data_IF_713828401227
#
_entry.id   IF_713828401227
#
_cell.length_a   1.000
_cell.length_b   1.000
_cell.length_c   1.000
_cell.angle_alpha   90.00
_cell.angle_beta   90.00
_cell.angle_gamma   90.00
#
_symmetry.space_group_name_H-M   'P 1'
#
loop_
_entity.id
_entity.type
_entity.pdbx_description
1 polymer ?
#
# COMPACT_ATOMS: atom_id res chain seq x y z
N UNK A 1 -13.85 13.75 -10.83
CA UNK A 1 -12.72 13.32 -10.53
C UNK A 1 -12.86 12.23 -8.89
N UNK A 2 -11.82 11.26 -8.97
CA UNK A 2 -12.61 11.07 -7.32
C UNK A 2 -10.76 11.16 -7.17
N UNK A 3 -10.84 11.24 -6.02
CA UNK A 3 -9.47 11.63 -5.08
C UNK A 3 -8.91 10.06 -4.44
N UNK A 4 -7.79 9.47 -5.19
CA UNK A 4 -7.46 8.21 -4.82
C UNK A 4 -6.00 8.66 -4.18
N UNK A 5 -6.45 8.13 -2.18
CA UNK A 5 -5.04 7.83 -1.73
C UNK A 5 -4.44 7.03 -1.57
N UNK A 6 -2.95 6.78 -1.86
CA UNK A 6 -1.94 5.35 -1.83
C UNK A 6 -1.29 5.87 -0.55
N UNK A 7 -1.29 4.97 0.44
CA UNK A 7 -0.52 5.12 1.43
C UNK A 7 0.53 3.62 1.41
N UNK A 8 1.88 4.02 1.74
CA UNK A 8 2.85 3.26 1.79
C UNK A 8 3.91 3.89 2.94
N UNK A 9 4.93 3.05 3.06
CA UNK A 9 6.26 3.85 3.95
C UNK A 9 7.40 2.90 3.79
N UNK A 10 7.33 1.62 2.79
CA UNK A 10 8.49 0.94 2.85
C UNK A 10 9.04 1.13 1.49
N UNK A 11 10.16 0.46 0.81
CA UNK A 11 10.47 0.30 -0.36
C UNK A 11 9.69 -0.87 -1.49
N UNK A 12 9.25 -2.11 -0.91
CA UNK A 12 8.70 -3.26 -1.55
C UNK A 12 7.19 -2.48 -1.81
N UNK A 13 6.28 -1.53 -1.09
CA UNK A 13 5.14 -0.99 -0.91
C UNK A 13 4.95 -0.15 -2.43
N UNK A 14 6.63 0.99 -2.63
CA UNK A 14 6.57 2.06 -3.35
C UNK A 14 6.82 1.00 -5.02
N UNK A 15 7.77 0.12 -4.93
CA UNK A 15 8.05 -0.53 -6.28
C UNK A 15 6.60 -1.39 -6.42
N UNK A 16 5.59 -1.86 -5.77
CA UNK A 16 4.66 -2.61 -6.07
C UNK A 16 2.80 -1.45 -6.52
N UNK A 17 3.26 -0.06 -5.51
CA UNK A 17 2.45 0.62 -6.10
C UNK A 17 2.88 1.37 -7.20
N UNK A 18 4.18 1.53 -7.30
CA UNK A 18 4.57 2.73 -8.69
C UNK A 18 3.82 2.14 -9.95
N UNK A 19 2.99 1.18 -10.32
CA UNK A 19 2.76 1.13 -11.67
C UNK A 19 1.14 1.00 -11.26
N UNK A 20 0.82 1.21 -10.70
CA UNK A 20 -0.50 1.46 -10.25
C UNK A 20 -1.02 3.01 -10.18
N UNK A 21 0.12 3.56 -9.12
CA UNK A 21 0.25 4.94 -9.42
C UNK A 21 0.29 5.64 -11.03
N UNK A 22 1.21 4.92 -11.24
CA UNK A 22 1.42 5.58 -13.21
C UNK A 22 0.37 5.27 -13.80
N UNK A 23 -0.15 4.33 -13.90
CA UNK A 23 -1.76 4.24 -14.60
C UNK A 23 -2.73 4.99 -14.01
N UNK A 24 -3.08 5.07 -12.88
CA UNK A 24 -4.01 6.08 -12.66
C UNK A 24 -3.88 7.41 -13.20
N UNK A 25 -2.66 7.81 -13.02
CA UNK A 25 -2.16 9.72 -13.35
C UNK A 25 -2.68 9.46 -15.14
N UNK A 26 -2.88 8.62 -15.73
CA UNK A 26 -2.51 8.75 -17.00
C UNK A 26 -4.51 8.93 -17.72
N UNK A 27 -5.32 9.06 -16.43
CA UNK A 27 -6.29 9.34 -16.64
C UNK A 27 -6.85 10.93 -15.50
N UNK A 28 -6.48 11.58 -15.50
CA UNK A 28 -5.99 12.92 -14.56
C UNK A 28 -7.87 13.53 -14.76
N UNK A 29 -8.59 13.32 -16.14
CA UNK A 29 -9.72 13.69 -15.79
C UNK A 29 -10.89 12.73 -14.82
N UNK A 30 -10.66 11.55 -14.52
CA UNK A 30 -11.08 10.51 -13.87
C UNK A 30 -10.55 10.55 -12.07
N UNK A 31 -9.50 10.72 -12.20
CA UNK A 31 -8.73 10.74 -10.88
C UNK A 31 -7.54 11.48 -10.32
N UNK A 32 -7.91 11.93 -9.14
CA UNK A 32 -6.98 12.74 -8.73
C UNK A 32 -5.61 11.86 -7.67
N UNK A 33 -4.71 11.70 -8.07
CA UNK A 33 -3.90 10.57 -7.67
C UNK A 33 -3.28 11.39 -6.47
N UNK A 34 -3.19 10.84 -5.15
CA UNK A 34 -2.40 11.54 -4.17
C UNK A 34 -1.80 10.40 -3.20
N UNK A 35 -0.33 10.43 -2.92
CA UNK A 35 0.53 9.90 -2.65
C UNK A 35 1.14 10.19 -1.32
N UNK A 36 1.28 9.63 -0.36
CA UNK A 36 1.39 9.49 1.07
C UNK A 36 2.18 8.87 1.41
N UNK A 37 3.00 9.19 2.07
CA UNK A 37 4.68 8.05 2.51
C UNK A 37 4.34 8.76 4.09
N UNK A 38 4.56 7.13 4.95
CA UNK A 38 4.08 7.29 6.51
C UNK A 38 5.78 7.42 6.89
N UNK A 39 6.52 7.72 5.89
CA UNK A 39 8.12 7.51 6.19
C UNK A 39 8.49 5.97 6.98
N UNK A 40 8.48 4.89 6.73
CA UNK A 40 8.84 3.87 7.54
C UNK A 40 9.98 3.62 6.92
N UNK A 41 10.33 3.76 6.14
CA UNK A 41 11.60 3.53 4.88
C UNK A 41 11.91 4.98 4.12
N UNK A 42 12.31 6.25 5.09
CA UNK A 42 12.39 7.41 4.75
C UNK A 42 13.09 7.79 3.16
N UNK A 43 14.46 7.11 3.68
CA UNK A 43 15.71 7.29 2.73
C UNK A 43 15.21 5.94 1.49
N UNK A 44 15.21 5.53 1.66
CA UNK A 44 14.72 3.88 0.82
C UNK A 44 13.46 4.58 0.13
N UNK A 45 12.09 4.56 0.65
CA UNK A 45 11.20 5.00 -0.04
C UNK A 45 11.08 6.39 -1.04
N UNK A 46 11.98 7.12 -0.84
CA UNK A 46 12.33 8.24 -1.65
C UNK A 46 13.22 8.24 -2.73
N UNK A 47 13.66 7.19 -2.02
CA UNK A 47 14.82 6.97 -3.58
C UNK A 47 14.10 5.67 -4.53
N UNK A 48 13.18 5.17 -4.05
CA UNK A 48 12.25 4.45 -5.32
C UNK A 48 11.44 4.84 -5.86
N UNK A 49 10.74 6.19 -5.08
CA UNK A 49 9.84 6.87 -5.28
C UNK A 49 10.47 7.46 -6.68
N UNK A 50 11.56 8.35 -7.13
CA UNK A 50 12.92 8.76 -7.62
C UNK A 50 12.87 8.26 -8.92
N UNK A 51 13.09 6.59 -8.72
CA UNK A 51 13.48 5.80 -9.79
C UNK A 51 12.29 5.63 -11.01
N UNK A 52 10.64 5.82 -10.35
CA UNK A 52 9.74 6.02 -10.75
C UNK A 52 9.19 7.07 -11.37
N UNK A 53 9.82 8.20 -11.45
CA UNK A 53 9.79 9.76 -11.86
C UNK A 53 8.52 10.05 -10.85
N UNK A 54 8.29 9.74 -9.47
CA UNK A 54 6.80 10.12 -8.68
C UNK A 54 8.10 10.70 -7.50
N UNK A 55 6.79 11.14 -6.68
CA UNK A 55 7.51 11.66 -5.34
C UNK A 55 6.12 11.75 -4.80
N UNK A 56 6.69 11.77 -3.24
CA UNK A 56 5.46 11.67 -2.35
C UNK A 56 4.54 13.18 -2.49
N UNK A 57 3.44 13.56 -2.33
CA UNK A 57 2.35 14.84 -2.19
C UNK A 57 2.70 15.00 -0.82
N UNK A 58 2.48 13.75 0.39
CA UNK A 58 1.97 13.82 1.99
C UNK A 58 3.50 13.13 2.36
N UNK A 59 4.27 13.59 3.35
CA UNK A 59 5.33 13.10 3.87
C UNK A 59 4.30 13.24 5.65
N UNK A 60 5.09 12.07 6.18
CA UNK A 60 4.25 11.69 7.50
C UNK A 60 5.45 11.72 8.74
N UNK A 61 6.51 11.74 8.51
CA UNK A 61 7.84 11.64 9.34
C UNK A 61 7.34 10.54 10.58
N UNK A 62 6.52 9.48 10.59
CA UNK A 62 6.19 8.53 11.31
C UNK A 62 7.23 8.36 12.47
N UNK A 63 8.38 8.02 11.70
CA UNK A 63 9.77 7.07 12.54
C UNK A 63 10.37 8.32 13.43
N UNK A 64 10.61 7.41 14.65
CA UNK A 64 11.68 7.92 16.21
C UNK A 64 12.69 6.40 16.29
N UNK A 65 13.20 6.97 16.80
CA UNK A 65 14.77 5.54 17.25
C UNK A 65 13.62 4.98 18.53
N UNK A 66 14.09 3.17 18.14
CA UNK A 66 13.73 2.70 19.59
C UNK A 66 12.07 2.63 19.98
N UNK A 67 11.74 3.05 18.98
CA UNK A 67 9.66 3.20 18.99
C UNK A 67 9.34 1.90 19.19
N UNK A 68 8.36 1.31 20.38
CA UNK A 68 7.53 0.10 19.91
C UNK A 68 6.09 0.04 18.71
N UNK A 69 6.25 -1.24 18.54
CA UNK A 69 5.20 -1.15 17.15
C UNK A 69 3.70 -0.67 17.50
N UNK A 70 3.74 -0.50 19.24
CA UNK A 70 1.75 0.16 19.73
C UNK A 70 2.42 2.01 19.21
N UNK A 71 3.31 2.36 19.21
CA UNK A 71 4.03 3.76 19.11
C UNK A 71 3.77 4.07 17.60
N UNK A 72 4.37 3.47 17.15
CA UNK A 72 4.55 3.43 15.26
C UNK A 72 3.02 3.42 15.26
N UNK A 73 2.41 2.08 15.29
CA UNK A 73 0.96 2.56 15.25
C UNK A 73 0.24 3.82 15.62
N UNK A 74 0.35 3.96 16.38
CA UNK A 74 -0.22 5.36 17.03
C UNK A 74 -0.31 6.44 16.48
N UNK A 75 1.26 6.69 16.16
CA UNK A 75 1.63 7.42 15.07
C UNK A 75 1.21 7.59 13.75
N UNK A 76 1.15 6.85 13.31
CA UNK A 76 0.69 6.70 12.07
C UNK A 76 -0.90 6.83 11.81
N UNK A 77 -1.71 6.33 12.48
CA UNK A 77 -2.92 6.54 12.91
C UNK A 77 -3.40 8.29 12.59
N UNK A 78 -2.54 8.78 13.92
CA UNK A 78 -2.96 10.29 14.14
C UNK A 78 -2.85 11.26 12.89
N UNK A 79 -1.48 10.88 12.47
CA UNK A 79 -0.74 11.39 11.29
C UNK A 79 -1.67 11.27 10.01
N UNK A 80 -2.48 9.89 9.98
CA UNK A 80 -3.33 9.82 8.38
C UNK A 80 -5.14 10.20 9.30
N UNK A 81 -5.25 10.59 10.51
CA UNK A 81 -6.35 11.02 10.87
C UNK A 81 -6.39 12.64 9.93
N UNK A 82 -5.17 13.07 10.67
CA UNK A 82 -5.16 14.60 10.20
C UNK A 82 -5.13 15.13 8.38
N UNK A 83 -4.43 13.38 7.60
CA UNK A 83 -4.41 13.85 6.51
C UNK A 83 -5.90 13.42 5.90
N UNK A 84 -7.02 12.81 6.41
CA UNK A 84 -8.09 13.36 5.97
C UNK A 84 -9.21 14.36 6.42
N UNK A 85 -8.72 14.76 7.47
CA UNK A 85 -9.43 15.89 7.86
C UNK A 85 -8.86 17.06 6.83
N UNK A 86 -7.64 16.90 6.30
CA UNK A 86 -7.13 18.33 5.18
C UNK A 86 -7.64 17.33 3.66
N UNK A 87 -7.81 16.42 3.72
CA UNK A 87 -7.98 16.39 2.25
C UNK A 87 -9.84 15.74 1.80
N UNK A 88 -10.16 15.43 0.81
CA UNK A 88 -11.23 14.95 0.57
C UNK A 88 -10.70 13.58 -0.25
N UNK A 89 -11.27 12.15 0.51
CA UNK A 89 -10.34 11.12 -0.26
C UNK A 89 -11.91 10.41 -0.50
N UNK A 90 -11.73 10.22 -1.91
CA UNK A 90 -13.02 8.52 -2.17
C UNK A 90 -12.64 7.47 -1.97
N UNK A 91 -11.85 7.02 -2.07
CA UNK A 91 -10.60 5.99 -2.03
C UNK A 91 -8.94 5.70 -1.48
N UNK A 92 -8.99 4.50 -0.45
CA UNK A 92 -7.36 4.37 -0.03
C UNK A 92 -7.45 3.42 -0.77
N UNK A 93 -5.67 3.03 -1.43
CA UNK A 93 -5.03 1.89 -2.09
C UNK A 93 -3.91 1.53 -0.83
N UNK A 94 -3.81 0.53 -0.56
CA UNK A 94 -2.12 0.16 -0.01
C UNK A 94 -1.79 -1.34 -0.49
N UNK A 95 -0.73 -1.60 0.28
CA UNK A 95 -0.17 -2.98 -0.36
C UNK A 95 0.79 -3.56 0.20
N UNK A 96 0.48 -5.09 0.84
CA UNK A 96 1.09 -5.73 1.40
C UNK A 96 0.59 -5.81 2.77
N UNK A 97 1.23 -5.97 3.85
CA UNK A 97 0.80 -6.08 4.80
C UNK A 97 1.92 -5.52 6.46
N UNK A 98 2.40 -4.27 5.97
CA UNK A 98 3.39 -3.41 7.22
C UNK A 98 2.24 -3.16 8.05
N UNK A 99 2.77 -2.52 9.03
CA UNK A 99 1.89 -1.28 9.99
C UNK A 99 1.24 -0.22 8.91
N UNK A 100 2.07 0.33 8.41
CA UNK A 100 1.70 1.76 7.55
C UNK A 100 0.28 1.04 6.65
N UNK A 101 0.39 -0.09 5.84
CA UNK A 101 -0.70 -0.52 5.34
C UNK A 101 -1.58 -1.06 6.28
N UNK A 102 -1.91 -1.82 7.59
CA UNK A 102 -2.99 -1.74 8.62
C UNK A 102 -3.54 -0.57 8.92
N UNK A 103 -2.57 0.35 9.09
CA UNK A 103 -3.15 1.66 9.77
C UNK A 103 -3.98 2.80 8.32
N UNK A 104 -3.18 2.37 7.44
CA UNK A 104 -4.32 3.23 6.32
C UNK A 104 -5.21 2.51 6.16
N UNK A 105 -5.50 1.29 5.63
CA UNK A 105 -6.84 0.56 5.86
C UNK A 105 -7.39 0.75 7.65
N UNK A 106 -6.99 0.89 8.78
CA UNK A 106 -7.99 1.07 9.84
C UNK A 106 -8.81 2.56 10.00
N UNK A 107 -7.47 3.47 9.54
CA UNK A 107 -7.77 4.60 9.68
C UNK A 107 -8.90 5.24 8.16
N UNK A 108 -8.82 4.31 7.54
CA UNK A 108 -10.16 4.84 5.84
C UNK A 108 -11.58 4.11 6.34
N UNK A 109 -11.06 3.04 6.91
CA UNK A 109 -12.42 2.16 7.71
C UNK A 109 -13.15 2.90 8.51
N UNK A 110 -12.51 3.74 9.30
CA UNK A 110 -13.32 4.41 10.70
C UNK A 110 -14.04 5.86 9.50
N UNK A 111 -13.08 6.21 8.90
CA UNK A 111 -14.03 7.13 7.73
C UNK A 111 -14.56 6.71 7.03
N UNK A 112 -15.23 5.49 6.57
CA UNK A 112 -16.01 5.34 5.47
C UNK A 112 -15.40 5.27 4.63
N UNK A 113 -14.22 5.15 4.45
CA UNK A 113 -13.62 5.56 2.77
C UNK A 113 -13.31 4.01 2.72
N UNK A 114 -13.57 3.71 1.21
CA UNK A 114 -13.14 1.99 0.74
C UNK A 114 -11.63 2.12 0.98
N UNK A 115 -11.36 0.64 1.33
CA UNK A 115 -10.02 0.21 1.14
C UNK A 115 -10.00 -0.66 0.00
N UNK A 116 -8.66 -0.74 -0.66
CA UNK A 116 -8.56 -1.50 -1.85
C UNK A 116 -6.81 -2.00 -1.23
N UNK A 117 -6.78 -3.17 -1.34
CA UNK A 117 -6.01 -4.39 -0.82
C UNK A 117 -5.39 -4.45 -1.67
N UNK A 118 -3.81 -4.18 -2.46
CA UNK A 118 -2.89 -4.88 -3.12
C UNK A 118 -1.82 -6.00 -2.67
N UNK A 119 -1.98 -7.20 -3.33
CA UNK A 119 -1.44 -8.00 -2.58
C UNK A 119 -1.71 -8.71 -1.68
N UNK A 120 -2.87 -8.82 -1.50
CA UNK A 120 -4.05 -9.29 -0.38
C UNK A 120 -4.05 -11.36 -0.60
N UNK A 121 -4.57 -11.57 -0.13
CA UNK A 121 -4.07 -13.43 0.51
C UNK A 121 -3.09 -14.06 0.92
N UNK A 122 -2.22 -13.83 0.64
CA UNK A 122 -1.03 -14.13 0.76
C UNK A 122 -1.23 -14.62 2.58
N UNK A 123 -0.46 -16.05 3.14
CA UNK A 123 -1.08 -16.80 4.24
C UNK A 123 -0.01 -17.41 4.75
N UNK A 124 0.28 -17.45 5.81
CA UNK A 124 1.70 -18.52 6.53
C UNK A 124 0.34 -19.76 7.73
N UNK A 125 -0.61 -18.94 7.73
CA UNK A 125 -1.12 -19.54 8.69
C UNK A 125 -0.56 -19.46 10.81
N UNK A 126 0.14 -18.80 10.84
CA UNK A 126 1.11 -19.16 11.73
C UNK A 126 1.46 -17.30 12.57
N UNK A 127 0.15 -17.13 13.17
CA UNK A 127 0.02 -15.38 13.63
C UNK A 127 1.65 -14.76 14.20
N UNK A 128 2.54 -16.04 14.37
CA UNK A 128 4.09 -15.07 14.76
C UNK A 128 4.62 -15.44 13.52
N UNK A 129 4.69 -15.99 12.30
CA UNK A 129 5.31 -16.07 11.53
C UNK A 129 4.79 -15.56 9.83
N UNK A 130 5.13 -14.80 9.42
CA UNK A 130 6.44 -13.77 10.23
C UNK A 130 5.64 -12.27 11.24
N UNK A 131 6.09 -12.06 11.81
CA UNK A 131 5.38 -11.60 13.39
C UNK A 131 5.69 -9.72 12.87
N UNK A 132 5.18 -9.19 12.71
CA UNK A 132 3.69 -9.10 13.15
C UNK A 132 2.91 -9.42 11.80
N UNK A 133 3.42 -9.36 10.77
CA UNK A 133 2.72 -8.96 9.56
C UNK A 133 1.79 -10.56 9.07
N UNK A 134 1.79 -11.65 9.60
CA UNK A 134 0.67 -12.09 9.16
C UNK A 134 -0.54 -11.86 10.15
N UNK A 135 -0.90 -11.48 11.04
CA UNK A 135 -1.87 -10.84 11.53
C UNK A 135 -2.70 -9.69 10.55
N UNK A 136 -1.09 -8.78 10.66
CA UNK A 136 -1.46 -7.30 9.91
C UNK A 136 -2.09 -7.57 8.59
N UNK A 137 -2.23 -8.76 7.77
CA UNK A 137 -2.72 -8.53 6.33
C UNK A 137 -3.85 -9.34 6.59
N UNK A 138 -4.68 -9.86 7.67
CA UNK A 138 -5.73 -10.79 8.05
C UNK A 138 -6.14 -9.36 8.25
N UNK A 139 -6.15 -8.82 9.29
CA UNK A 139 -6.89 -7.73 9.58
C UNK A 139 -6.91 -6.60 8.84
N UNK A 140 -6.11 -6.47 7.50
CA UNK A 140 -6.21 -5.29 6.48
C UNK A 140 -7.07 -6.14 5.42
N UNK A 141 -6.91 -7.65 4.79
CA UNK A 141 -8.13 -7.72 4.44
C UNK A 141 -9.32 -8.32 5.00
N UNK A 142 -9.78 -8.13 5.86
CA UNK A 142 -10.94 -7.72 6.58
C UNK A 142 -12.23 -6.95 6.47
N UNK A 143 -11.26 -5.27 6.58
CA UNK A 143 -11.86 -4.11 6.35
C UNK A 143 -11.44 -3.73 4.67
N UNK A 144 -10.86 -4.09 4.01
CA UNK A 144 -10.99 -4.19 2.89
C UNK A 144 -12.02 -3.96 1.90
N UNK A 145 -12.54 -3.54 0.85
CA UNK A 145 -13.45 -3.36 0.41
C UNK A 145 -13.50 -4.09 -0.98
N UNK A 146 -12.10 -3.88 -1.69
CA UNK A 146 -11.83 -5.12 -2.80
C UNK A 146 -10.34 -5.13 -2.20
N UNK A 147 -10.60 -7.04 -2.68
CA UNK A 147 -9.03 -7.71 -2.13
C UNK A 147 -8.45 -7.95 -3.66
N UNK A 148 -7.10 -7.57 -4.08
CA UNK A 148 -6.66 -7.79 -5.50
C UNK A 148 -5.62 -9.19 -5.15
N UNK A 149 -5.69 -10.41 -5.22
CA UNK A 149 -5.10 -11.50 -5.02
C UNK A 149 -3.69 -11.66 -6.16
N UNK A 150 -2.93 -11.81 -5.76
CA UNK A 150 -2.03 -12.28 -6.80
C UNK A 150 -1.91 -13.37 -7.53
N UNK A 151 -2.92 -14.37 -6.99
CA UNK A 151 -3.04 -16.18 -7.76
C UNK A 151 -4.01 -16.43 -7.09
N UNK A 152 -4.85 -17.84 -7.78
CA UNK A 152 -6.02 -18.12 -6.90
C UNK A 152 -5.56 -18.80 -5.75
N UNK A 153 -4.67 -19.86 -5.41
CA UNK A 153 -4.02 -19.62 -4.00
C UNK A 153 -4.38 -18.29 -2.84
N UNK A 154 -4.13 -17.48 -3.46
CA UNK A 154 -4.39 -16.54 -2.55
C UNK A 154 -5.87 -15.90 -2.56
N UNK A 155 -6.68 -16.03 -3.45
CA UNK A 155 -7.93 -15.84 -3.87
C UNK A 155 -8.74 -16.88 -3.03
N UNK A 156 -8.27 -18.38 -2.75
CA UNK A 156 -8.39 -19.65 -1.97
C UNK A 156 -8.39 -19.19 -0.71
N UNK A 157 -7.04 -18.27 -0.21
CA UNK A 157 -6.93 -18.22 0.84
C UNK A 157 -8.03 -17.09 1.55
N UNK A 158 -8.58 -15.99 1.32
CA UNK A 158 -9.55 -14.93 1.65
C UNK A 158 -10.60 -15.32 1.53
N UNK A 159 -11.34 -16.45 0.72
CA UNK A 159 -12.42 -17.13 0.55
C UNK A 159 -12.59 -18.33 2.00
N UNK A 160 -11.32 -18.79 2.52
CA UNK A 160 -11.10 -19.38 4.17
C UNK A 160 -12.08 -18.58 4.83
N UNK A 161 -11.44 -17.05 4.66
CA UNK A 161 -11.67 -16.20 5.63
C UNK A 161 -13.19 -15.42 5.83
N UNK A 162 -13.90 -15.90 5.06
CA UNK A 162 -15.31 -15.43 4.26
C UNK A 162 -15.53 -13.88 3.97
N UNK A 163 -14.06 -13.67 3.25
CA UNK A 163 -14.50 -13.13 2.20
C UNK A 163 -15.31 -13.03 0.79
N UNK A 164 -16.30 -12.18 0.81
CA UNK A 164 -16.93 -12.92 0.06
C UNK A 164 -16.04 -12.76 -1.67
N UNK A 165 -17.06 -13.69 -2.24
CA UNK A 165 -15.84 -13.71 -4.32
C UNK A 165 -16.01 -12.32 -4.65
N UNK A 166 -16.93 -12.19 -4.58
CA UNK A 166 -17.07 -10.41 -5.52
C UNK A 166 -16.42 -9.49 -5.03
N UNK A 167 -15.32 -9.55 -3.99
CA UNK A 167 -14.64 -8.11 -3.49
C UNK A 167 -13.28 -8.57 -3.78
N UNK A 168 -12.92 -10.04 -4.71
CA UNK A 168 -11.37 -10.76 -4.87
C UNK A 168 -11.37 -10.60 -6.15
N UNK A 169 -10.42 -10.18 -6.47
CA UNK A 169 -9.90 -10.24 -7.81
C UNK A 169 -8.28 -10.79 -8.25
N UNK A 170 -8.65 -11.67 -9.15
CA UNK A 170 -6.93 -12.56 -9.53
C UNK A 170 -6.55 -11.27 -10.23
N UNK A 171 -5.05 -10.87 -9.99
CA UNK A 171 -4.89 -9.62 -10.72
C UNK A 171 -3.35 -9.83 -11.43
N UNK A 172 -2.40 -10.94 -10.66
CA UNK A 172 -0.95 -11.39 -11.06
C UNK A 172 -0.18 -10.51 -9.65
N UNK A 173 0.87 -10.00 -9.56
CA UNK A 173 2.11 -9.33 -9.04
C UNK A 173 2.58 -8.20 -9.18
N UNK A 174 2.40 -6.95 -9.14
CA UNK A 174 2.00 -5.62 -9.61
C UNK A 174 4.04 -5.22 -9.53
N UNK A 175 4.81 -6.31 -9.13
CA UNK A 175 6.86 -6.50 -9.18
C UNK A 175 6.95 -6.41 -10.45
N UNK A 176 5.76 -7.43 -11.19
CA UNK A 176 6.16 -7.87 -13.03
C UNK A 176 5.95 -6.48 -13.36
N UNK A 177 4.69 -5.62 -13.40
CA UNK A 177 4.68 -4.31 -14.03
C UNK A 177 5.34 -3.46 -13.62
N UNK A 178 6.19 -3.04 -12.34
CA UNK A 178 7.62 -2.47 -12.15
C UNK A 178 8.53 -2.55 -13.00
N UNK A 179 8.71 -3.56 -13.11
CA UNK A 179 9.71 -3.90 -14.20
C UNK A 179 9.88 -3.30 -15.81
N UNK A 180 8.55 -3.13 -15.44
CA UNK A 180 8.30 -2.84 -17.11
C UNK A 180 7.82 -1.36 -17.51
N UNK A 181 8.56 -0.14 -15.91
CA UNK A 181 7.86 0.54 -15.97
C UNK A 181 9.48 1.68 -15.91
N UNK A 182 10.51 1.15 -15.74
CA UNK A 182 11.66 1.63 -15.08
C UNK A 182 12.05 1.65 -16.87
N UNK A 183 12.64 2.76 -16.80
CA UNK A 183 13.59 3.27 -17.85
C UNK A 183 14.28 2.88 -18.51
N UNK A 184 14.98 2.96 -19.31
CA UNK A 184 16.47 2.03 -19.93
C UNK A 184 17.87 2.81 -19.56
N UNK A 185 17.22 4.09 -19.20
CA UNK A 185 18.56 4.87 -18.22
C UNK A 185 18.78 4.34 -16.64
N UNK A 186 17.65 3.81 -16.19
CA UNK A 186 17.68 3.27 -15.25
C UNK A 186 18.20 1.72 -14.99
N UNK A 187 17.57 1.04 -15.90
CA UNK A 187 18.25 -0.20 -16.75
C UNK A 187 20.11 -0.25 -16.89
N UNK A 188 20.36 1.02 -16.89
CA UNK A 188 21.65 0.80 -17.65
C UNK A 188 22.38 1.38 -16.66
N UNK A 189 22.07 1.92 -15.79
CA UNK A 189 23.06 3.05 -14.93
C UNK A 189 22.90 1.24 -13.52
N UNK A 190 22.07 0.63 -13.73
CA UNK A 190 22.27 -0.79 -12.62
C UNK A 190 23.25 -2.00 -13.40
N UNK A 191 23.30 -1.82 -14.96
CA UNK A 191 24.46 -2.56 -14.82
C UNK A 191 26.10 -2.35 -15.37
N UNK A 192 26.03 -1.05 -14.59
CA UNK A 192 27.82 -0.76 -13.97
C UNK A 192 28.00 -1.07 -12.67
N UNK A 193 27.31 -1.78 -11.58
CA UNK A 193 27.54 -2.42 -10.40
C UNK A 193 27.40 -3.49 -10.39
#
# INVERSE_FOLDING_TARGET
MKNILFVFGTRPEVIKLAPVILELKKYPEKYNVIVCNTEQQKELSNQTLAYFGLKADINLDCMKPNQSLLEVQTRILTALDKVFDNNKVDATIVQGDTMTVLCGALASFYRKIPVYHVEAGLRSYDIYEPFPEEVMRQMTSRVAELNFAPTEKNRQALLKENISDDKIFVVGNTVIDALFCLSEETLNSAKEY
#
